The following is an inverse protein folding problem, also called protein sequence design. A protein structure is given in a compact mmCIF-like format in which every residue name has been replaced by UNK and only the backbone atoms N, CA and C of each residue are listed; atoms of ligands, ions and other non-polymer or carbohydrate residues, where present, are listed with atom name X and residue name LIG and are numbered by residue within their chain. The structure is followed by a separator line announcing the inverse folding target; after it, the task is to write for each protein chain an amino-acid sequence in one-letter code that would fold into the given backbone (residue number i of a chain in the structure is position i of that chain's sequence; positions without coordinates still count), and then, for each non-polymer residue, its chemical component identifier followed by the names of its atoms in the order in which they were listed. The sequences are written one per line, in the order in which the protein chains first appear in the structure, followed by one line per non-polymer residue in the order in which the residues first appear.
data_IF_058823041302
#
_entry.id   IF_058823041302
#
_cell.length_a   1.000
_cell.length_b   1.000
_cell.length_c   1.000
_cell.angle_alpha   90.00
_cell.angle_beta   90.00
_cell.angle_gamma   90.00
#
_symmetry.space_group_name_H-M   'P 1'
#
loop_
_entity.id
_entity.type
_entity.pdbx_description
1 polymer ?
#
# COMPACT_ATOMS: atom_id res chain seq x y z
N UNK A 1 56.74 5.91 -1.58
CA UNK A 1 57.12 5.69 -2.81
C UNK A 1 55.82 6.00 -3.33
N UNK A 2 55.57 7.31 -3.96
CA UNK A 2 54.13 8.09 -4.84
C UNK A 2 53.33 6.75 -5.50
N UNK A 3 54.22 5.69 -5.77
CA UNK A 3 53.63 5.28 -6.37
C UNK A 3 52.91 3.65 -6.15
N UNK A 4 52.40 3.48 -5.24
CA UNK A 4 51.64 1.95 -4.68
C UNK A 4 50.26 3.06 -3.98
N UNK A 5 50.48 4.38 -4.07
CA UNK A 5 49.09 5.04 -3.20
C UNK A 5 48.39 5.23 -5.05
N UNK A 6 48.92 5.70 -5.74
CA UNK A 6 48.57 5.73 -7.21
C UNK A 6 47.62 4.08 -7.45
N UNK A 7 48.11 3.05 -7.25
CA UNK A 7 47.98 1.67 -7.72
C UNK A 7 46.49 1.40 -6.90
N UNK A 8 46.53 1.73 -5.79
CA UNK A 8 45.66 1.30 -4.90
C UNK A 8 44.26 2.22 -5.21
N UNK A 9 44.35 3.23 -5.50
CA UNK A 9 43.18 4.26 -5.76
C UNK A 9 42.57 3.92 -7.28
N UNK A 10 43.63 3.68 -8.39
CA UNK A 10 43.00 2.72 -9.21
C UNK A 10 42.41 1.76 -8.89
N UNK A 11 42.73 0.79 -8.55
CA UNK A 11 41.83 -0.59 -8.27
C UNK A 11 40.61 -0.03 -7.64
N UNK A 12 40.32 0.48 -6.69
CA UNK A 12 39.26 0.76 -5.96
C UNK A 12 38.33 1.76 -7.23
N UNK A 13 38.95 2.51 -7.91
CA UNK A 13 38.16 3.04 -8.86
C UNK A 13 37.51 2.53 -9.83
N UNK A 14 38.16 0.94 -10.40
CA UNK A 14 37.45 0.32 -11.56
C UNK A 14 36.74 -1.01 -10.77
N UNK A 15 37.07 -1.18 -9.20
CA UNK A 15 35.65 -1.83 -8.43
C UNK A 15 34.54 -1.13 -8.51
N UNK A 16 34.87 0.31 -7.89
CA UNK A 16 33.75 1.12 -8.25
C UNK A 16 32.36 1.25 -9.50
N UNK A 17 33.26 1.44 -10.47
CA UNK A 17 32.89 0.98 -11.76
C UNK A 17 31.85 0.30 -12.40
N UNK A 18 32.85 -1.03 -11.76
CA UNK A 18 32.38 -2.09 -12.49
C UNK A 18 30.75 -2.54 -11.42
N UNK A 19 30.72 -2.01 -10.04
CA UNK A 19 29.48 -1.84 -9.52
C UNK A 19 28.37 -1.10 -9.18
N UNK A 20 28.96 0.03 -9.98
CA UNK A 20 27.80 0.75 -11.05
C UNK A 20 27.62 0.46 -12.54
N UNK A 21 28.58 -0.33 -12.74
CA UNK A 21 27.70 -1.01 -14.16
C UNK A 21 26.48 -2.38 -14.10
N UNK A 22 27.02 -3.18 -12.56
CA UNK A 22 26.52 -4.17 -12.32
C UNK A 22 24.78 -3.66 -11.92
N UNK A 23 24.88 -2.47 -11.50
CA UNK A 23 24.07 -1.65 -10.38
C UNK A 23 22.89 -1.30 -11.47
N UNK A 24 23.30 -1.01 -12.48
CA UNK A 24 22.44 -0.15 -13.96
C UNK A 24 21.67 -1.55 -14.85
N UNK A 25 22.68 -2.11 -14.79
CA UNK A 25 22.02 -3.57 -15.26
C UNK A 25 20.63 -4.44 -14.44
N UNK A 26 21.00 -4.21 -13.07
CA UNK A 26 20.15 -4.97 -12.18
C UNK A 26 18.95 -3.91 -12.07
N UNK A 27 19.09 -3.02 -12.58
CA UNK A 27 18.10 -1.33 -12.35
C UNK A 27 16.93 -1.79 -13.81
N UNK A 28 18.09 -1.94 -14.63
CA UNK A 28 17.36 -2.10 -15.77
C UNK A 28 16.56 -3.62 -16.08
N UNK A 29 16.95 -4.49 -15.61
CA UNK A 29 16.42 -6.01 -15.65
C UNK A 29 14.85 -5.82 -14.36
N UNK A 30 15.31 -5.24 -13.23
CA UNK A 30 13.84 -5.21 -12.27
C UNK A 30 12.86 -4.18 -13.39
N UNK A 31 13.38 -2.68 -13.75
CA UNK A 31 12.39 -2.13 -14.65
C UNK A 31 11.68 -3.11 -15.72
N UNK A 32 12.66 -3.77 -15.96
CA UNK A 32 11.70 -4.78 -17.30
C UNK A 32 10.79 -5.61 -16.85
N UNK A 33 11.14 -5.92 -15.14
CA UNK A 33 10.05 -7.35 -15.10
C UNK A 33 9.00 -6.16 -14.11
N UNK A 34 9.20 -5.66 -13.66
CA UNK A 34 8.20 -4.65 -13.48
C UNK A 34 7.09 -4.23 -14.23
N UNK A 35 7.87 -4.00 -15.26
CA UNK A 35 6.87 -3.20 -16.79
C UNK A 35 6.06 -4.82 -17.39
N UNK A 36 6.68 -5.71 -17.09
CA UNK A 36 6.39 -7.30 -17.89
C UNK A 36 4.66 -7.47 -17.36
N UNK A 37 3.87 -7.70 -18.76
CA UNK A 37 2.35 -8.28 -18.45
C UNK A 37 2.56 -9.53 -16.91
N UNK A 38 3.44 -10.77 -16.95
CA UNK A 38 2.89 -11.97 -16.08
C UNK A 38 3.33 -11.10 -14.61
N UNK A 39 4.06 -10.12 -14.30
CA UNK A 39 4.18 -8.91 -13.15
C UNK A 39 2.76 -8.43 -12.44
N UNK A 40 1.96 -7.76 -13.64
CA UNK A 40 0.77 -7.67 -13.24
C UNK A 40 -0.05 -8.74 -13.10
N UNK A 41 -0.22 -10.03 -13.82
CA UNK A 41 -1.16 -10.94 -13.49
C UNK A 41 -0.67 -11.65 -12.02
N UNK A 42 0.94 -11.50 -11.56
CA UNK A 42 1.20 -12.59 -10.10
C UNK A 42 0.51 -11.05 -9.15
N UNK A 43 0.72 -10.15 -9.46
CA UNK A 43 0.13 -9.07 -7.99
C UNK A 43 -1.40 -9.13 -7.84
N UNK A 44 -2.21 -8.93 -9.04
CA UNK A 44 -3.33 -9.51 -9.18
C UNK A 44 -3.84 -10.38 -8.63
N UNK A 45 -3.26 -11.84 -8.68
CA UNK A 45 -3.61 -12.93 -8.08
C UNK A 45 -3.00 -13.09 -6.35
N UNK A 46 -2.29 -12.12 -6.10
CA UNK A 46 -1.63 -12.61 -4.91
C UNK A 46 -2.73 -11.20 -4.24
N UNK A 47 -3.28 -10.67 -4.79
CA UNK A 47 -4.30 -9.34 -4.02
C UNK A 47 -5.78 -10.45 -3.94
N UNK A 48 -6.07 -11.17 -5.15
CA UNK A 48 -7.24 -12.13 -4.88
C UNK A 48 -7.10 -13.00 -3.87
N UNK A 49 -5.68 -13.61 -4.04
CA UNK A 49 -5.70 -14.65 -2.92
C UNK A 49 -5.46 -14.46 -1.19
N UNK A 50 -5.37 -12.95 -1.34
CA UNK A 50 -5.07 -12.34 -0.08
C UNK A 50 -6.66 -12.04 0.53
N UNK A 51 -7.00 -11.22 -0.30
CA UNK A 51 -8.67 -10.93 -0.10
C UNK A 51 -9.80 -11.94 -0.18
N UNK A 52 -9.33 -13.49 -0.62
CA UNK A 52 -9.88 -14.53 -0.21
C UNK A 52 -9.27 -15.34 1.22
N UNK A 53 -8.31 -15.10 1.95
CA UNK A 53 -7.92 -15.15 3.04
C UNK A 53 -8.83 -14.37 4.20
N UNK A 54 -8.69 -12.98 3.64
CA UNK A 54 -9.85 -12.66 4.23
C UNK A 54 -11.47 -12.51 4.71
N UNK A 55 -11.79 -13.35 3.31
CA UNK A 55 -13.24 -13.68 2.98
C UNK A 55 -13.08 -14.56 4.19
N UNK A 56 -12.70 -16.03 3.96
CA UNK A 56 -12.60 -17.29 4.80
C UNK A 56 -13.29 -16.76 6.20
N UNK A 57 -12.48 -16.06 6.90
CA UNK A 57 -12.66 -15.31 7.95
C UNK A 57 -13.85 -15.78 8.54
N UNK A 58 -14.54 -16.43 9.85
CA UNK A 58 -15.57 -16.38 10.42
C UNK A 58 -15.79 -16.69 12.05
N UNK A 59 -16.96 -16.49 12.04
CA UNK A 59 -17.28 -16.85 13.74
C UNK A 59 -17.00 -17.94 14.53
N UNK A 60 -16.51 -18.40 15.50
CA UNK A 60 -16.03 -19.53 15.93
C UNK A 60 -15.24 -20.34 15.00
N UNK A 61 -14.00 -20.07 14.43
CA UNK A 61 -13.12 -20.48 13.34
C UNK A 61 -11.92 -21.61 14.41
N UNK A 62 -11.97 -22.88 13.72
CA UNK A 62 -11.20 -23.64 14.20
C UNK A 62 -9.45 -22.88 14.37
N UNK A 63 -8.73 -23.39 15.28
CA UNK A 63 -7.59 -22.52 15.98
C UNK A 63 -6.50 -22.68 15.04
N UNK A 64 -6.35 -23.58 14.18
CA UNK A 64 -5.54 -24.20 13.02
C UNK A 64 -5.84 -23.29 11.94
N UNK A 65 -7.18 -22.74 11.52
CA UNK A 65 -7.77 -21.55 10.50
C UNK A 65 -6.84 -20.81 11.27
N UNK A 66 -7.01 -20.29 12.26
CA UNK A 66 -6.58 -18.91 12.81
C UNK A 66 -5.37 -18.93 12.37
N UNK A 67 -4.52 -20.06 12.83
CA UNK A 67 -2.92 -19.98 12.55
C UNK A 67 -2.70 -19.53 11.29
N UNK A 68 -3.53 -20.69 10.45
CA UNK A 68 -3.33 -20.32 8.98
C UNK A 68 -3.24 -19.39 8.49
N UNK A 69 -4.25 -18.41 8.52
CA UNK A 69 -4.49 -17.21 7.82
C UNK A 69 -3.82 -16.49 8.81
N UNK A 70 -3.40 -16.47 9.75
CA UNK A 70 -2.11 -15.45 10.58
C UNK A 70 -0.90 -15.22 9.71
N UNK A 71 -0.40 -16.51 9.91
CA UNK A 71 0.86 -17.12 8.71
C UNK A 71 0.63 -16.57 7.28
N UNK A 72 -0.50 -16.96 6.64
CA UNK A 72 -0.96 -16.00 5.47
C UNK A 72 -0.53 -14.59 5.17
N UNK A 73 -0.87 -14.32 6.14
CA UNK A 73 -1.23 -12.43 6.12
C UNK A 73 0.19 -12.42 6.15
N UNK A 74 1.25 -12.69 6.89
CA UNK A 74 2.59 -12.39 7.10
C UNK A 74 3.52 -12.74 6.13
N UNK A 75 2.94 -13.48 5.06
CA UNK A 75 3.25 -13.98 4.26
C UNK A 75 3.08 -13.34 2.61
N UNK A 76 1.80 -12.17 2.74
CA UNK A 76 1.18 -12.08 1.96
C UNK A 76 1.74 -10.06 1.88
N UNK A 77 1.99 -9.78 3.22
CA UNK A 77 3.04 -8.77 3.49
C UNK A 77 4.22 -8.75 3.41
N UNK A 78 4.52 -9.83 3.33
CA UNK A 78 6.34 -10.27 2.88
C UNK A 78 6.07 -9.75 1.02
N UNK A 79 5.32 -10.57 0.37
CA UNK A 79 5.10 -10.45 -1.10
C UNK A 79 5.26 -9.14 -1.27
N UNK A 80 4.19 -8.04 -1.03
CA UNK A 80 3.70 -6.85 -1.10
C UNK A 80 5.06 -5.86 -0.82
N UNK A 81 5.83 -5.93 0.11
CA UNK A 81 6.59 -5.49 0.64
C UNK A 81 7.67 -5.69 -0.78
N UNK A 82 8.18 -6.83 -1.28
CA UNK A 82 8.92 -7.01 -2.09
C UNK A 82 8.41 -6.27 -3.40
N UNK A 83 7.57 -6.61 -3.90
CA UNK A 83 6.86 -5.75 -4.92
C UNK A 83 6.98 -4.78 -5.11
N UNK A 84 6.49 -3.30 -3.72
CA UNK A 84 6.83 -2.03 -3.10
C UNK A 84 8.36 -2.03 -3.72
N UNK A 85 9.06 -2.79 -2.85
CA UNK A 85 10.33 -2.60 -2.96
C UNK A 85 11.20 -2.85 -4.47
N UNK A 86 10.81 -3.36 -5.31
CA UNK A 86 11.41 -3.41 -6.63
C UNK A 86 10.43 -2.34 -7.55
N UNK A 87 9.29 -2.10 -7.57
CA UNK A 87 9.01 -1.01 -7.78
C UNK A 87 9.34 0.35 -8.07
N UNK A 88 9.68 0.65 -6.41
CA UNK A 88 10.76 1.61 -5.99
C UNK A 88 12.18 1.82 -6.32
N UNK A 89 12.68 0.56 -6.71
CA UNK A 89 14.29 0.40 -6.85
C UNK A 89 14.12 0.65 -8.55
N UNK A 90 13.40 -0.45 -9.24
CA UNK A 90 13.03 0.01 -10.81
C UNK A 90 12.74 1.28 -11.31
N UNK A 91 11.79 2.13 -10.55
CA UNK A 91 11.07 3.05 -11.55
C UNK A 91 11.75 4.19 -10.95
N UNK A 92 12.30 4.35 -9.44
CA UNK A 92 13.39 5.25 -8.66
C UNK A 92 12.17 6.18 -7.88
N UNK A 93 12.70 6.73 -6.77
CA UNK A 93 11.71 6.84 -5.81
C UNK A 93 11.19 8.25 -5.97
N UNK A 94 11.03 9.20 -7.27
CA UNK A 94 10.68 10.45 -7.76
C UNK A 94 9.50 10.43 -8.55
N UNK A 95 9.75 8.98 -9.40
CA UNK A 95 8.77 8.84 -10.09
C UNK A 95 7.95 7.58 -9.42
N UNK A 96 8.18 7.24 -8.52
CA UNK A 96 6.94 5.78 -7.65
C UNK A 96 6.10 6.57 -6.77
N UNK A 97 6.67 7.85 -6.13
CA UNK A 97 5.76 8.95 -5.41
C UNK A 97 5.13 9.87 -6.20
N UNK A 98 5.39 10.11 -7.85
CA UNK A 98 4.84 11.23 -8.44
C UNK A 98 3.15 9.99 -9.01
N UNK A 99 2.81 8.48 -8.57
CA UNK A 99 1.88 8.35 -9.16
C UNK A 99 0.93 8.16 -7.79
N UNK A 100 -0.14 8.49 -7.53
CA UNK A 100 -1.42 8.28 -6.59
C UNK A 100 -1.84 6.75 -6.04
N UNK A 101 -1.97 6.38 -7.16
CA UNK A 101 -1.73 5.01 -6.87
C UNK A 101 -0.66 4.18 -5.97
N UNK A 102 0.08 4.41 -6.38
CA UNK A 102 1.64 3.86 -5.86
C UNK A 102 1.77 4.46 -4.30
N UNK A 103 1.68 5.51 -4.29
CA UNK A 103 1.83 6.30 -2.58
C UNK A 103 0.51 5.50 -1.65
N UNK A 104 -0.52 5.25 -2.08
CA UNK A 104 -2.01 4.84 -1.83
C UNK A 104 -1.18 3.54 -1.09
N UNK A 105 -0.66 2.40 -1.97
CA UNK A 105 -0.29 1.58 -2.21
C UNK A 105 1.18 1.67 -0.98
N UNK A 106 2.21 2.60 -0.87
CA UNK A 106 2.84 3.03 0.09
C UNK A 106 2.11 2.87 1.02
N UNK A 107 1.69 3.73 1.27
CA UNK A 107 0.86 4.16 2.69
C UNK A 107 -0.07 3.03 3.45
N UNK A 108 -0.53 1.95 2.78
CA UNK A 108 -1.02 0.51 2.97
C UNK A 108 -0.32 -0.42 3.48
N UNK A 109 1.14 -0.45 2.78
CA UNK A 109 1.84 -1.60 3.20
C UNK A 109 2.59 -1.05 4.45
N UNK A 110 2.90 0.59 4.65
CA UNK A 110 3.51 0.71 6.35
C UNK A 110 2.36 0.44 7.25
N UNK A 111 0.98 1.25 6.80
CA UNK A 111 -0.19 0.43 8.06
C UNK A 111 -0.03 -0.74 8.14
N UNK A 112 0.19 -1.58 7.22
CA UNK A 112 0.43 -3.16 7.91
C UNK A 112 1.41 -3.17 8.10
N UNK A 113 2.45 -2.81 8.55
CA UNK A 113 3.45 -3.38 8.75
C UNK A 113 3.41 -2.30 10.31
N UNK A 114 2.60 -1.35 10.61
CA UNK A 114 2.51 -1.26 11.54
C UNK A 114 2.08 -1.68 12.74
N UNK A 115 0.14 -2.19 11.92
CA UNK A 115 -0.48 -3.44 12.80
C UNK A 115 0.51 -4.24 13.52
N UNK A 116 1.65 -5.11 12.41
CA UNK A 116 2.43 -6.15 13.13
C UNK A 116 3.11 -5.73 14.45
N UNK A 117 3.67 -5.07 14.08
CA UNK A 117 4.19 -4.59 14.95
C UNK A 117 3.47 -3.84 16.24
N UNK A 118 2.32 -3.03 16.09
CA UNK A 118 1.37 -2.97 17.03
C UNK A 118 1.04 -4.25 18.09
N UNK A 119 0.44 -4.98 17.16
CA UNK A 119 -0.18 -6.74 17.50
C UNK A 119 1.26 -7.25 18.66
N UNK A 120 2.37 -7.39 18.40
CA UNK A 120 3.21 -7.91 19.12
C UNK A 120 3.89 -6.70 20.87
N UNK A 121 3.68 -5.60 20.32
CA UNK A 121 4.40 -4.13 21.23
C UNK A 121 2.91 -4.72 22.71
N UNK A 122 1.35 -4.40 21.93
CA UNK A 122 0.66 -4.82 23.24
C UNK A 122 -0.30 -5.74 22.55
N UNK A 123 0.04 -6.84 22.66
CA UNK A 123 -0.86 -7.30 22.95
C UNK A 123 -2.28 -7.88 23.99
N UNK A 124 -3.46 -7.79 23.24
CA UNK A 124 -4.87 -7.52 24.20
C UNK A 124 -5.51 -6.22 24.04
N UNK A 125 -4.60 -4.95 23.28
CA UNK A 125 -5.16 -3.99 23.21
C UNK A 125 -6.96 -4.10 22.16
N UNK A 126 -7.87 -4.67 22.88
CA UNK A 126 -8.67 -4.81 22.02
C UNK A 126 -9.91 -3.72 20.67
N UNK A 127 -9.62 -2.24 21.24
CA UNK A 127 -10.31 -1.35 19.97
C UNK A 127 -9.46 -0.87 18.55
N UNK A 128 -7.68 -0.69 19.24
CA UNK A 128 -7.17 -0.52 18.42
C UNK A 128 -7.05 -1.66 16.92
N UNK A 129 -6.60 -2.96 17.71
CA UNK A 129 -6.51 -4.00 16.57
C UNK A 129 -7.37 -3.77 15.90
N UNK A 130 -8.40 -4.06 16.02
CA UNK A 130 -9.62 -4.28 15.02
C UNK A 130 -9.71 -3.08 14.01
N UNK A 131 -9.20 -1.94 14.43
CA UNK A 131 -9.27 -0.91 13.01
C UNK A 131 -8.06 -1.23 12.38
N UNK A 132 -6.98 -1.49 12.73
CA UNK A 132 -5.87 -1.67 12.10
C UNK A 132 -6.01 -3.21 11.14
N UNK A 133 -6.65 -4.35 11.96
CA UNK A 133 -7.02 -5.54 10.56
C UNK A 133 -7.95 -4.59 10.22
N UNK A 134 -8.74 -3.82 10.11
CA UNK A 134 -9.83 -3.55 8.64
C UNK A 134 -9.03 -2.56 7.61
N UNK A 135 -7.59 -2.15 8.06
CA UNK A 135 -6.67 -1.49 6.98
C UNK A 135 -6.29 -2.59 5.88
N UNK A 136 -6.45 -4.38 6.12
CA UNK A 136 -5.81 -5.01 5.14
C UNK A 136 -6.69 -5.34 4.29
N UNK A 137 -8.19 -4.55 4.40
CA UNK A 137 -9.06 -4.63 3.09
C UNK A 137 -8.67 -3.57 2.39
N UNK A 138 -7.69 -2.50 2.66
CA UNK A 138 -7.70 -1.39 1.53
C UNK A 138 -6.97 -2.27 0.64
N UNK A 139 -6.10 -3.18 0.77
CA UNK A 139 -5.33 -4.21 -0.13
C UNK A 139 -6.22 -4.44 -1.54
N UNK A 140 -7.30 -4.79 -1.41
CA UNK A 140 -8.25 -5.45 -2.56
C UNK A 140 -8.39 -3.88 -3.66
N UNK A 141 -7.97 -2.39 -2.80
CA UNK A 141 -8.15 -1.47 -3.51
C UNK A 141 -6.92 -1.43 -4.86
N UNK A 142 -5.67 -1.88 -4.37
CA UNK A 142 -4.77 -2.25 -5.13
C UNK A 142 -5.11 -3.21 -6.57
N UNK A 143 -6.48 -3.42 -6.90
CA UNK A 143 -6.81 -3.59 -7.66
C UNK A 143 -7.68 -2.68 -8.99
N UNK A 144 -7.68 -1.95 -8.31
CA UNK A 144 -8.08 -0.55 -9.15
C UNK A 144 -7.24 0.25 -9.86
N UNK A 145 -5.96 -0.06 -8.99
CA UNK A 145 -4.85 0.38 -10.36
C UNK A 145 -4.51 -0.54 -11.66
N UNK A 146 -4.75 -1.89 -11.24
CA UNK A 146 -4.64 -2.77 -12.39
C UNK A 146 -5.86 -2.82 -13.26
N UNK A 147 -7.13 -2.29 -12.53
CA UNK A 147 -8.36 -2.04 -14.02
C UNK A 147 -8.56 -1.15 -14.53
N UNK A 148 -8.20 -1.03 -15.99
CA UNK A 148 -8.31 0.45 -16.58
C UNK A 148 -9.90 1.18 -15.98
N UNK A 149 -10.83 0.36 -16.30
CA UNK A 149 -12.18 0.91 -16.19
C UNK A 149 -12.37 1.70 -14.99
N UNK A 150 -12.13 0.49 -13.77
CA UNK A 150 -12.22 0.93 -12.67
C UNK A 150 -11.12 2.35 -12.05
N UNK A 151 -9.75 2.38 -12.56
CA UNK A 151 -9.42 3.08 -12.48
C UNK A 151 -9.88 4.37 -12.93
N UNK A 152 -10.50 4.47 -14.31
CA UNK A 152 -10.86 5.66 -14.50
C UNK A 152 -12.26 6.74 -14.00
N UNK A 153 -12.74 5.14 -13.91
CA UNK A 153 -14.02 5.45 -12.48
C UNK A 153 -13.73 6.62 -11.27
N UNK A 154 -12.85 5.68 -10.52
CA UNK A 154 -12.39 5.94 -9.35
C UNK A 154 -11.61 7.48 -9.46
N UNK A 155 -10.88 7.70 -10.63
CA UNK A 155 -10.35 9.16 -10.94
C UNK A 155 -11.42 10.34 -11.31
N UNK A 156 -12.34 9.91 -11.98
CA UNK A 156 -13.19 10.81 -12.34
C UNK A 156 -13.99 11.07 -11.29
N UNK A 157 -14.14 9.83 -10.11
CA UNK A 157 -15.23 9.82 -9.08
C UNK A 157 -14.36 11.17 -8.06
N UNK A 158 -13.41 11.21 -8.02
CA UNK A 158 -11.88 12.08 -7.18
C UNK A 158 -12.02 13.35 -7.63
N UNK A 159 -11.51 13.90 -8.76
CA UNK A 159 -12.33 14.61 -10.07
C UNK A 159 -13.36 15.65 -9.49
N UNK A 160 -14.57 14.56 -9.27
CA UNK A 160 -15.71 15.85 -8.72
C UNK A 160 -16.15 15.81 -7.40
N UNK A 161 -15.13 15.42 -6.39
CA UNK A 161 -15.09 15.73 -4.59
C UNK A 161 -15.04 16.64 -4.54
N UNK A 162 -14.34 18.20 -5.27
CA UNK A 162 -14.34 19.30 -4.86
C UNK A 162 -16.22 19.76 -4.76
N UNK A 163 -16.68 19.48 -5.51
CA UNK A 163 -17.95 19.68 -6.14
C UNK A 163 -19.39 19.27 -4.83
N UNK A 164 -18.70 17.89 -4.71
CA UNK A 164 -20.24 17.11 -4.08
C UNK A 164 -19.36 17.42 -2.26
N UNK A 165 -18.21 18.29 -1.98
CA UNK A 165 -18.03 18.50 -0.75
C UNK A 165 -18.76 19.41 -0.12
N UNK A 166 -18.65 20.68 -1.61
CA UNK A 166 -19.20 21.55 -1.56
C UNK A 166 -20.95 21.71 -1.30
N UNK A 167 -21.72 20.57 -1.77
CA UNK A 167 -22.80 20.24 -1.56
C UNK A 167 -22.91 19.77 -0.65
N UNK A 168 -22.36 18.67 0.06
CA UNK A 168 -22.32 18.10 1.54
C UNK A 168 -22.24 19.43 2.45
N UNK A 169 -21.50 20.54 2.31
CA UNK A 169 -21.38 21.53 3.23
C UNK A 169 -22.38 22.17 3.26
N UNK A 170 -23.11 22.40 2.33
CA UNK A 170 -24.22 23.32 1.95
C UNK A 170 -25.53 22.18 2.96
N UNK A 171 -25.88 21.10 2.52
CA UNK A 171 -26.52 20.16 3.05
C UNK A 171 -26.46 19.79 4.76
N UNK A 172 -25.08 20.10 5.46
CA UNK A 172 -25.28 19.84 6.57
C UNK A 172 -25.58 21.27 7.37
N UNK A 173 -25.25 22.31 6.72
CA UNK A 173 -25.67 23.61 7.16
C UNK A 173 -27.27 23.93 7.07
N UNK A 174 -27.88 23.24 6.00
CA UNK A 174 -29.46 23.38 6.34
C UNK A 174 -29.73 21.83 7.30
N UNK A 175 -29.51 20.75 7.20
CA UNK A 175 -29.63 20.63 8.46
C UNK A 175 -29.35 20.46 9.94
N UNK A 176 -28.02 21.45 10.34
CA UNK A 176 -28.07 22.20 11.90
C UNK A 176 -28.89 23.57 11.40
N UNK A 177 -29.56 24.00 10.57
CA UNK A 177 -30.63 25.14 10.85
C UNK A 177 -31.99 24.41 11.74
N UNK A 178 -32.48 23.65 10.53
CA UNK A 178 -33.07 22.75 11.11
C UNK A 178 -33.22 21.75 12.60
N UNK A 179 -31.82 21.31 12.82
CA UNK A 179 -32.26 20.68 13.80
C UNK A 179 -32.50 22.16 15.54
N UNK A 180 -31.33 23.14 15.02
CA UNK A 180 -31.59 24.40 16.41
C UNK A 180 -33.41 24.37 16.05
N UNK A 181 -33.66 24.74 14.94
CA UNK A 181 -35.75 25.06 14.96
C UNK A 181 -36.01 23.84 15.55
N UNK A 182 -35.73 22.68 15.53
CA UNK A 182 -36.95 21.21 16.40
C UNK A 182 -36.64 21.44 17.37
N UNK A 183 -34.85 21.75 18.24
CA UNK A 183 -34.59 21.70 19.59
C UNK A 183 -35.66 22.88 20.14
N UNK A 184 -36.30 24.71 19.91
CA UNK A 184 -36.91 24.95 19.75
C UNK A 184 -38.35 24.92 20.24
N UNK A 185 -38.74 24.36 19.12
CA UNK A 185 -40.02 23.89 19.04
C UNK A 185 -40.65 22.88 19.46
N UNK A 186 -40.07 21.74 20.07
CA UNK A 186 -39.85 20.56 20.28
C UNK A 186 -39.14 20.38 21.51
N UNK A 187 -38.42 21.08 21.89
CA UNK A 187 -37.44 20.34 23.05
C UNK A 187 -37.71 20.18 24.58
N UNK A 188 -38.99 21.12 25.03
CA UNK A 188 -39.56 21.28 26.10
C UNK A 188 -39.02 22.75 26.60
#
# INVERSE_FOLDING_TARGET
SPFTRASQKSSKNDSASYFRRKEKRLRFTIRRLVKAHSFYWTVLCLVGLNTLCVAIVHYDQPEWLTYALYLAEFVFLGLFLTEMSMKMYGLGPRNYFHSSFNCFDFGVIIGSIFEVIWAVVKPGASYGISVLRALRLLRIFKVTKYWNSLRNLVVSLLNSMKSIISLLFLLFLFIVVFALLGMQLFGG
#
